data_IF_624739352123
#
_entry.id   IF_624739352123
#
_cell.length_a   1.000
_cell.length_b   1.000
_cell.length_c   1.000
_cell.angle_alpha   90.00
_cell.angle_beta   90.00
_cell.angle_gamma   90.00
#
_symmetry.space_group_name_H-M   'P 1'
#
loop_
_entity.id
_entity.type
_entity.pdbx_description
1 polymer ?
#
# COMPACT_ATOMS: atom_id res chain seq x y z
N UNK A 1 -12.01 -1.68 -16.91
CA UNK A 1 -11.51 -1.33 -15.64
C UNK A 1 -11.81 0.24 -15.51
N UNK A 2 -10.93 0.78 -16.46
CA UNK A 2 -10.25 2.29 -16.92
C UNK A 2 -11.30 3.34 -17.30
N UNK A 3 -12.49 2.87 -17.91
CA UNK A 3 -13.79 4.17 -18.10
C UNK A 3 -14.07 3.85 -16.76
N UNK A 4 -14.53 2.76 -16.24
CA UNK A 4 -15.54 3.08 -14.75
C UNK A 4 -14.36 4.03 -13.88
N UNK A 5 -12.99 3.68 -13.85
CA UNK A 5 -12.07 4.25 -12.85
C UNK A 5 -12.46 6.16 -13.33
N UNK A 6 -12.30 6.27 -14.47
CA UNK A 6 -12.81 7.51 -15.38
C UNK A 6 -14.33 8.27 -14.97
N UNK A 7 -15.01 7.52 -15.30
CA UNK A 7 -16.19 7.68 -14.57
C UNK A 7 -16.30 8.03 -13.16
N UNK A 8 -16.31 7.31 -12.17
CA UNK A 8 -15.65 7.67 -11.01
C UNK A 8 -14.95 9.11 -10.56
N UNK A 9 -13.65 9.45 -10.96
CA UNK A 9 -12.95 10.33 -10.74
C UNK A 9 -13.90 11.92 -11.88
N UNK A 10 -14.69 11.70 -12.57
CA UNK A 10 -15.73 12.23 -13.01
C UNK A 10 -16.93 12.96 -11.78
N UNK A 11 -17.45 12.02 -11.48
CA UNK A 11 -18.32 12.09 -10.39
C UNK A 11 -18.36 12.70 -8.98
N UNK A 12 -17.10 12.85 -8.49
CA UNK A 12 -16.63 12.54 -7.24
C UNK A 12 -17.21 14.19 -6.58
N UNK A 13 -17.33 14.81 -7.36
CA UNK A 13 -17.59 16.54 -6.91
C UNK A 13 -18.56 16.25 -5.98
N UNK A 14 -18.37 15.86 -4.31
CA UNK A 14 -19.52 15.97 -3.03
C UNK A 14 -20.71 14.63 -2.98
N UNK A 15 -19.96 13.56 -3.40
CA UNK A 15 -20.73 12.18 -3.01
C UNK A 15 -19.88 11.19 -1.92
N UNK A 16 -20.61 10.37 -1.39
CA UNK A 16 -19.69 9.72 -0.47
C UNK A 16 -19.63 8.45 -1.02
N UNK A 17 -17.52 7.93 -0.75
CA UNK A 17 -16.81 7.57 -1.35
C UNK A 17 -16.79 5.76 -1.35
N UNK A 18 -17.66 5.45 -0.79
CA UNK A 18 -18.03 3.91 -0.92
C UNK A 18 -18.02 3.05 -2.12
N UNK A 19 -18.41 3.68 -2.79
CA UNK A 19 -18.38 3.22 -4.46
C UNK A 19 -17.21 2.31 -5.27
N UNK A 20 -16.13 3.28 -5.00
CA UNK A 20 -14.23 2.69 -5.15
C UNK A 20 -14.16 1.50 -4.55
N UNK A 21 -14.12 1.45 -3.13
CA UNK A 21 -13.77 0.51 -2.21
C UNK A 21 -14.83 -0.83 -2.71
N UNK A 22 -16.00 -0.66 -2.79
CA UNK A 22 -16.97 -1.98 -2.65
C UNK A 22 -16.75 -2.48 -4.39
N UNK A 23 -16.37 -1.42 -5.69
CA UNK A 23 -16.08 -2.20 -6.56
C UNK A 23 -14.31 -2.66 -6.42
N UNK A 24 -13.34 -2.29 -6.23
CA UNK A 24 -12.53 -3.17 -5.47
C UNK A 24 -12.79 -4.21 -4.78
N UNK A 25 -13.19 -4.45 -3.63
CA UNK A 25 -14.00 -5.65 -2.82
C UNK A 25 -14.56 -6.78 -4.22
N UNK A 26 -15.47 -6.22 -5.05
CA UNK A 26 -16.09 -7.16 -5.59
C UNK A 26 -15.72 -7.66 -6.62
N UNK A 27 -14.21 -6.88 -7.44
CA UNK A 27 -13.38 -7.95 -8.43
C UNK A 27 -12.34 -8.63 -8.05
N UNK A 28 -11.62 -8.35 -6.67
CA UNK A 28 -11.19 -8.97 -6.10
C UNK A 28 -11.48 -10.31 -5.55
N UNK A 29 -12.87 -10.46 -5.61
CA UNK A 29 -13.09 -11.61 -5.04
C UNK A 29 -13.22 -12.63 -6.67
N UNK A 30 -13.27 -11.92 -7.79
CA UNK A 30 -13.23 -12.55 -9.00
C UNK A 30 -11.88 -12.57 -9.30
N UNK A 31 -10.82 -12.23 -8.43
CA UNK A 31 -9.24 -12.53 -8.75
C UNK A 31 -8.76 -11.50 -9.78
N UNK A 32 -9.48 -10.48 -10.67
CA UNK A 32 -9.28 -9.59 -10.92
C UNK A 32 -7.43 -8.85 -10.24
N UNK A 33 -6.47 -8.88 -10.81
CA UNK A 33 -5.35 -7.91 -11.30
C UNK A 33 -5.46 -7.06 -11.47
N UNK A 34 -5.78 -6.21 -10.07
CA UNK A 34 -5.61 -4.47 -10.43
C UNK A 34 -4.48 -3.75 -10.62
N UNK A 35 -3.43 -4.73 -10.86
CA UNK A 35 -1.62 -3.92 -11.03
C UNK A 35 -1.85 -3.14 -12.26
N UNK A 36 -0.66 -1.84 -11.83
CA UNK A 36 -1.15 -0.75 -12.59
C UNK A 36 -2.03 0.39 -12.68
N UNK A 37 -3.67 -0.21 -11.94
CA UNK A 37 -4.63 0.96 -12.36
C UNK A 37 -4.58 2.12 -10.90
N UNK A 38 -5.05 2.92 -11.86
CA UNK A 38 -5.07 4.50 -11.04
C UNK A 38 -6.65 4.47 -10.53
N UNK A 39 -6.23 4.61 -9.18
CA UNK A 39 -6.95 5.19 -8.40
C UNK A 39 -7.04 6.17 -7.26
N UNK A 40 -6.13 6.96 -8.04
CA UNK A 40 -5.50 8.83 -7.70
C UNK A 40 -7.03 9.37 -7.68
N UNK A 41 -6.74 10.33 -6.26
CA UNK A 41 -8.08 11.29 -6.43
C UNK A 41 -9.61 10.81 -6.18
N UNK A 42 -9.68 9.22 -5.93
CA UNK A 42 -10.93 8.83 -5.25
C UNK A 42 -10.82 8.95 -3.77
N UNK A 43 -12.20 9.30 -3.37
CA UNK A 43 -12.44 8.46 -1.77
C UNK A 43 -12.56 7.11 -1.75
N UNK A 44 -11.64 5.87 -1.43
CA UNK A 44 -11.48 4.52 -1.23
C UNK A 44 -12.31 4.20 0.13
N UNK A 45 -13.27 4.01 0.60
CA UNK A 45 -13.78 4.09 1.49
C UNK A 45 -14.46 2.40 1.80
N UNK A 46 -14.33 1.56 3.05
CA UNK A 46 -14.83 0.13 2.93
C UNK A 46 -13.84 -0.60 1.68
N UNK A 47 -12.69 -0.09 1.32
CA UNK A 47 -11.91 -1.26 0.84
C UNK A 47 -11.47 -2.45 1.49
N UNK A 48 -11.53 -3.41 1.94
CA UNK A 48 -10.56 -4.57 2.35
C UNK A 48 -8.98 -4.88 1.73
N UNK A 49 -8.45 -4.12 1.86
CA UNK A 49 -7.27 -4.34 0.85
C UNK A 49 -6.12 -5.31 1.67
N UNK A 50 -6.38 -6.43 2.31
CA UNK A 50 -5.92 -7.18 3.09
C UNK A 50 -5.44 -8.42 1.76
N UNK A 51 -4.19 -8.61 1.77
CA UNK A 51 -4.00 -9.67 0.53
C UNK A 51 -4.00 -9.32 -0.74
N UNK A 52 -4.49 -7.98 -0.81
CA UNK A 52 -4.73 -7.89 -2.33
C UNK A 52 -3.33 -7.50 -3.23
N UNK A 53 -3.48 -8.09 -4.25
CA UNK A 53 -1.82 -7.51 -5.37
C UNK A 53 -2.40 -5.86 -5.64
N UNK A 54 -1.88 -5.02 -4.57
CA UNK A 54 -2.06 -3.64 -5.19
C UNK A 54 -0.72 -3.12 -5.99
N UNK A 55 0.15 -4.23 -6.79
CA UNK A 55 1.48 -4.07 -6.99
C UNK A 55 1.29 -2.53 -8.63
N UNK A 56 1.99 -1.62 -8.21
CA UNK A 56 2.20 -0.26 -8.81
C UNK A 56 0.36 0.54 -9.13
N UNK A 57 -0.52 -0.06 -8.85
CA UNK A 57 -1.42 0.53 -7.96
C UNK A 57 -1.38 2.29 -7.41
N UNK A 58 -2.13 3.32 -8.36
CA UNK A 58 -1.54 4.42 -8.29
C UNK A 58 -3.37 4.81 -7.16
N UNK A 59 -2.51 5.35 -5.72
CA UNK A 59 -3.59 5.51 -5.23
C UNK A 59 -3.12 7.44 -4.36
N UNK A 60 -2.72 8.07 -5.14
CA UNK A 60 -2.14 9.41 -5.54
C UNK A 60 -3.41 10.04 -4.88
N UNK A 61 -3.76 11.20 -4.03
CA UNK A 61 -4.49 12.15 -3.47
C UNK A 61 -5.49 11.47 -2.75
N UNK A 62 -5.75 9.74 -2.83
CA UNK A 62 -6.81 9.22 -2.62
C UNK A 62 -7.21 8.95 -0.63
N UNK A 63 -8.49 9.24 -0.54
CA UNK A 63 -9.16 9.32 0.56
C UNK A 63 -9.05 7.41 0.90
N UNK A 64 -8.71 6.88 1.89
CA UNK A 64 -8.30 5.86 2.31
C UNK A 64 -8.99 5.40 3.86
N UNK A 65 -9.02 6.76 4.40
CA UNK A 65 -9.29 6.61 5.81
C UNK A 65 -9.97 5.93 6.52
N UNK A 66 -11.19 5.28 5.80
CA UNK A 66 -12.48 4.30 6.11
C UNK A 66 -11.88 2.70 5.36
N UNK A 67 -10.75 2.98 4.79
CA UNK A 67 -10.57 1.11 4.25
C UNK A 67 -9.70 0.61 5.46
N UNK A 68 -9.78 -1.06 5.10
CA UNK A 68 -9.05 -1.87 6.45
C UNK A 68 -7.92 -2.68 5.55
N UNK A 69 -6.91 -2.21 6.14
CA UNK A 69 -5.55 -2.60 5.53
C UNK A 69 -5.06 -3.54 6.32
N UNK A 70 -5.64 -4.63 7.61
CA UNK A 70 -5.14 -5.23 8.47
C UNK A 70 -4.69 -6.57 8.30
N UNK A 71 -3.58 -6.75 7.96
CA UNK A 71 -2.16 -7.06 8.67
C UNK A 71 -1.60 -6.64 9.59
N UNK A 72 -1.71 -6.99 10.45
CA UNK A 72 -0.86 -6.39 11.61
C UNK A 72 0.45 -6.90 11.55
N UNK A 73 1.32 -5.80 10.85
CA UNK A 73 2.67 -5.77 11.04
C UNK A 73 2.86 -5.93 12.82
N UNK A 74 3.89 -6.55 13.19
CA UNK A 74 4.18 -5.38 14.71
C UNK A 74 4.45 -4.36 14.63
N UNK A 75 4.93 -3.27 15.74
CA UNK A 75 5.28 -2.19 15.90
C UNK A 75 5.92 -1.83 14.88
N UNK A 76 5.52 -0.97 13.69
CA UNK A 76 6.85 -0.99 12.68
C UNK A 76 6.90 0.99 13.40
N UNK A 77 7.94 1.20 13.79
CA UNK A 77 8.45 2.60 14.26
C UNK A 77 8.72 3.35 13.34
N UNK A 78 9.58 2.33 12.20
CA UNK A 78 10.66 3.05 10.81
C UNK A 78 10.94 2.52 9.78
N UNK A 79 10.02 3.16 8.52
CA UNK A 79 10.72 2.94 7.22
C UNK A 79 10.89 3.69 6.38
N UNK A 80 12.51 3.19 5.42
CA UNK A 80 13.19 4.28 4.84
C UNK A 80 13.79 4.04 3.17
N UNK A 81 13.47 4.88 2.14
CA UNK A 81 13.88 4.19 1.07
C UNK A 81 15.21 4.36 0.87
N UNK A 82 15.68 3.78 0.41
CA UNK A 82 17.16 3.77 -0.53
C UNK A 82 16.78 5.34 -1.34
N UNK A 83 18.16 6.12 -1.46
CA UNK A 83 18.28 7.25 -2.38
C UNK A 83 18.06 6.87 -3.75
N UNK A 84 17.99 5.81 -4.57
CA UNK A 84 17.73 5.21 -5.94
C UNK A 84 16.20 4.80 -5.64
N UNK A 85 15.74 4.57 -4.64
CA UNK A 85 14.21 3.95 -4.42
C UNK A 85 14.23 2.52 -4.78
N UNK A 86 15.01 1.75 -5.00
CA UNK A 86 15.57 0.31 -5.54
C UNK A 86 14.91 -0.38 -3.96
N UNK A 87 15.67 0.03 -3.41
CA UNK A 87 15.57 -0.56 -2.00
C UNK A 87 14.48 0.00 -0.98
N UNK A 88 13.69 -0.62 0.16
CA UNK A 88 12.97 -0.37 1.01
C UNK A 88 14.03 -0.68 2.53
N UNK A 89 14.43 -0.14 3.19
CA UNK A 89 14.04 -1.02 4.65
C UNK A 89 12.76 -0.48 6.03
N UNK A 90 12.56 -1.80 6.85
CA UNK A 90 11.23 -1.71 7.34
C UNK A 90 11.86 -2.17 8.99
N UNK A 91 11.41 -1.40 9.51
CA UNK A 91 11.45 -2.02 11.10
C UNK A 91 10.47 -2.65 11.60
N UNK A 92 10.22 -4.55 11.70
CA UNK A 92 9.43 -4.85 12.58
C UNK A 92 9.87 -5.37 13.79
N UNK A 93 9.50 -4.93 14.92
CA UNK A 93 10.13 -5.41 16.27
C UNK A 93 11.48 -5.14 16.33
N UNK A 94 12.32 -5.98 16.25
CA UNK A 94 13.58 -6.11 17.17
C UNK A 94 14.37 -6.20 15.17
N UNK A 95 13.53 -6.32 14.28
CA UNK A 95 13.95 -7.26 12.93
C UNK A 95 13.89 -6.10 12.71
N UNK A 96 14.80 -5.71 11.18
CA UNK A 96 15.08 -4.36 10.27
C UNK A 96 14.89 -6.13 8.91
N UNK A 97 13.88 -5.65 8.25
CA UNK A 97 13.83 -6.00 6.85
C UNK A 97 14.46 -5.72 5.77
N UNK A 98 14.62 -5.62 4.76
CA UNK A 98 15.53 -5.29 3.61
C UNK A 98 14.48 -5.65 2.36
N UNK A 99 13.99 -4.90 1.60
CA UNK A 99 13.28 -5.24 0.46
C UNK A 99 13.29 -4.72 -1.23
N UNK A 100 13.76 -5.31 -1.87
CA UNK A 100 13.48 -5.35 -3.77
C UNK A 100 12.09 -4.72 -3.79
N UNK A 101 12.08 -3.29 -4.24
CA UNK A 101 10.91 -2.41 -4.56
C UNK A 101 10.28 -3.00 -5.30
N UNK A 102 10.89 -3.22 -6.63
CA UNK A 102 10.49 -4.11 -8.33
C UNK A 102 9.75 -4.96 -8.07
N UNK A 103 10.07 -5.83 -7.39
CA UNK A 103 9.56 -7.51 -6.63
C UNK A 103 8.94 -7.55 -5.68
N UNK A 104 8.67 -6.56 -5.03
CA UNK A 104 7.97 -6.25 -3.70
C UNK A 104 8.53 -7.92 -3.26
N UNK A 105 10.07 -8.01 -3.18
CA UNK A 105 10.63 -8.95 -2.53
C UNK A 105 11.65 -9.14 -1.52
N UNK A 106 11.23 -10.00 -0.21
CA UNK A 106 12.59 -9.54 1.18
C UNK A 106 13.56 -10.17 0.53
N UNK A 107 14.78 -9.02 0.63
CA UNK A 107 16.13 -9.49 0.37
C UNK A 107 17.10 -10.07 1.67
N UNK A 108 16.63 -8.94 2.31
CA UNK A 108 17.59 -9.54 3.51
C UNK A 108 17.10 -9.23 5.08
N UNK A 109 17.02 -10.17 5.99
CA UNK A 109 16.81 -9.76 7.43
C UNK A 109 17.71 -9.59 7.91
N UNK A 110 17.98 -8.82 8.73
CA UNK A 110 19.12 -8.40 9.84
C UNK A 110 18.72 -8.17 11.37
N UNK A 111 19.61 -9.38 11.68
CA UNK A 111 19.14 -9.44 13.22
C UNK A 111 20.14 -8.67 14.27
N UNK A 112 19.73 -8.92 15.19
CA UNK A 112 20.82 -8.50 16.39
C UNK A 112 20.50 -6.93 17.23
N UNK A 113 18.75 -6.27 16.82
CA UNK A 113 18.40 -5.56 17.66
C UNK A 113 18.18 -5.99 18.74
N UNK A 114 17.89 -5.52 20.17
CA UNK A 114 17.85 -6.56 21.45
C UNK A 114 16.20 -6.19 21.79
N UNK A 115 15.96 -4.79 21.02
CA UNK A 115 14.18 -4.03 21.74
C UNK A 115 14.27 -3.17 19.94
N UNK A 116 13.00 -2.44 19.98
CA UNK A 116 12.70 -2.00 18.95
C UNK A 116 13.89 -1.32 17.95
N UNK A 117 13.88 -0.60 16.77
CA UNK A 117 14.55 -0.21 16.02
C UNK A 117 13.52 1.32 15.79
N UNK A 118 13.97 2.60 16.35
CA UNK A 118 12.98 3.30 15.92
C UNK A 118 13.31 4.64 15.00
N UNK A 119 14.19 4.05 14.15
CA UNK A 119 14.78 5.06 13.15
C UNK A 119 15.70 4.02 11.86
N UNK A 120 15.56 4.46 10.89
CA UNK A 120 16.41 3.61 9.73
C UNK A 120 16.77 4.46 8.65
N UNK A 121 17.94 4.90 8.05
CA UNK A 121 18.74 5.45 7.21
C UNK A 121 19.25 4.69 6.22
N UNK A 122 19.36 5.19 4.72
CA UNK A 122 20.45 4.72 3.94
C UNK A 122 21.63 5.83 3.88
N UNK A 123 22.72 5.75 3.85
CA UNK A 123 23.25 6.29 3.30
C UNK A 123 23.57 6.92 1.49
N UNK A 124 23.43 8.01 1.18
CA UNK A 124 23.67 8.66 0.50
C UNK A 124 24.42 7.49 -0.89
#
# INVERSE_FOLDING_TARGET
>A
MNQLLLKLKLCTFQKPGYAAGNILNLLWQFHVDFSGYDFSNLTVWQAYLQGMNLHQVNFANSDLSKSAFTRTLGGILSATFSPDGKLLATEIDNEIYLWEVTNIKQIITCNGHTAWVRSLAFSP
#
